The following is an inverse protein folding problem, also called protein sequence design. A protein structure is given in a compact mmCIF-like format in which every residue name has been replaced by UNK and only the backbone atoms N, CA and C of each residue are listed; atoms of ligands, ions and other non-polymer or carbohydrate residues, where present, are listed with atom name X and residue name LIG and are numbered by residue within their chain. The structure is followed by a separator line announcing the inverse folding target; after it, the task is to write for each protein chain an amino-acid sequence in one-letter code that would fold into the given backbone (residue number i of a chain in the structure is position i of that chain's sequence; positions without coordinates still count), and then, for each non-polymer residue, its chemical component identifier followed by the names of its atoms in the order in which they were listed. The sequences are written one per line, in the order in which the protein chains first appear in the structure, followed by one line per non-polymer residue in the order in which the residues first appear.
data_IF_969576906223
#
_entry.id   IF_969576906223
#
_cell.length_a   1.000
_cell.length_b   1.000
_cell.length_c   1.000
_cell.angle_alpha   90.00
_cell.angle_beta   90.00
_cell.angle_gamma   90.00
#
_symmetry.space_group_name_H-M   'P 1'
#
loop_
_entity.id
_entity.type
_entity.pdbx_description
1 polymer ?
#
# COMPACT_ATOMS: atom_id res chain seq x y z
N UNK A 1 8.19 -11.33 14.00
CA UNK A 1 7.35 -11.39 14.93
C UNK A 1 6.55 -10.36 14.77
N UNK A 2 5.33 -9.54 14.45
CA UNK A 2 4.82 -8.71 14.65
C UNK A 2 3.27 -8.55 14.11
N UNK A 3 2.57 -7.67 14.16
CA UNK A 3 1.23 -7.84 14.08
C UNK A 3 0.84 -6.84 12.55
N UNK A 4 0.07 -7.46 11.78
CA UNK A 4 -0.51 -6.52 10.58
C UNK A 4 -1.09 -5.69 10.75
N UNK A 5 -1.81 -5.27 12.16
CA UNK A 5 -2.71 -4.59 12.28
C UNK A 5 -3.22 -4.05 14.25
N UNK A 6 -2.76 -2.81 13.94
CA UNK A 6 -2.98 -2.22 15.66
C UNK A 6 -3.77 -1.13 15.94
N UNK A 7 -4.45 -1.70 16.99
CA UNK A 7 -5.59 -0.28 16.94
C UNK A 7 -5.26 0.46 18.44
N UNK A 8 -5.37 1.91 18.13
CA UNK A 8 -5.50 2.39 19.14
C UNK A 8 -6.40 3.58 19.23
N UNK A 9 -7.27 3.39 19.91
CA UNK A 9 -8.82 4.51 19.94
C UNK A 9 -9.76 3.92 18.55
N UNK A 10 -9.46 4.88 17.74
CA UNK A 10 -10.08 5.11 16.39
C UNK A 10 -9.36 5.04 15.58
N UNK A 11 -8.17 4.87 15.88
CA UNK A 11 -7.03 5.08 14.61
C UNK A 11 -6.78 3.45 14.81
N UNK A 12 -6.67 2.80 13.52
CA UNK A 12 -6.17 1.22 12.81
C UNK A 12 -4.79 1.59 12.06
N UNK A 13 -3.58 1.47 12.60
CA UNK A 13 -1.89 1.31 12.08
C UNK A 13 -1.72 -0.02 11.51
N UNK A 14 -1.30 -0.18 9.88
CA UNK A 14 -1.24 -1.30 9.41
C UNK A 14 0.48 -1.51 9.38
N UNK A 15 0.76 -2.74 9.33
CA UNK A 15 2.13 -2.92 8.81
C UNK A 15 2.32 -3.27 7.40
N UNK A 16 3.67 -2.40 6.92
CA UNK A 16 4.02 -2.83 5.52
C UNK A 16 3.53 -4.14 4.97
N UNK A 17 3.35 -3.64 3.90
CA UNK A 17 2.53 -4.84 2.86
C UNK A 17 3.20 -4.56 1.40
N UNK A 18 3.40 -6.05 0.96
CA UNK A 18 4.22 -6.12 -0.20
C UNK A 18 2.50 -6.91 -1.55
N UNK A 19 3.15 -7.20 -2.66
CA UNK A 19 2.26 -7.32 -3.87
C UNK A 19 1.70 -9.13 -3.67
N UNK A 20 1.67 -9.10 -2.61
CA UNK A 20 0.72 -10.48 -1.96
C UNK A 20 -0.27 -10.77 -1.66
N UNK A 21 -0.68 -11.58 -2.29
CA UNK A 21 -2.29 -12.73 -0.97
C UNK A 21 -2.10 -13.70 -0.92
N UNK A 22 -2.69 -14.05 -0.24
CA UNK A 22 -2.67 -15.67 0.31
C UNK A 22 -1.41 -16.08 0.39
N UNK A 23 -0.67 -15.80 0.75
CA UNK A 23 1.01 -16.00 0.78
C UNK A 23 2.09 -16.13 -0.58
N UNK A 24 0.87 -15.31 -1.47
CA UNK A 24 1.52 -15.54 -2.69
C UNK A 24 2.57 -14.30 -3.42
N UNK A 25 3.38 -14.13 -3.42
CA UNK A 25 4.01 -12.64 -4.18
C UNK A 25 3.74 -12.54 -5.76
N UNK A 26 2.53 -11.67 -6.19
CA UNK A 26 2.51 -11.49 -7.43
C UNK A 26 4.22 -11.12 -8.42
N UNK A 27 4.70 -10.12 -7.82
CA UNK A 27 6.04 -9.45 -8.42
C UNK A 27 6.94 -9.44 -7.42
N UNK A 28 8.45 -9.58 -8.47
CA UNK A 28 9.63 -8.77 -7.65
C UNK A 28 10.20 -8.21 -8.68
N UNK A 29 11.18 -7.38 -8.18
CA UNK A 29 12.20 -6.62 -9.27
C UNK A 29 11.52 -5.04 -9.05
N UNK A 30 13.48 -4.37 -9.67
CA UNK A 30 13.26 -2.37 -9.25
C UNK A 30 12.42 -2.14 -10.54
N UNK A 31 11.36 -1.38 -10.29
CA UNK A 31 11.09 -0.53 -11.78
C UNK A 31 11.51 0.53 -12.08
N UNK A 32 12.07 0.49 -13.33
CA UNK A 32 13.32 0.97 -14.45
C UNK A 32 13.59 0.44 -14.87
N UNK A 33 14.10 -1.46 -14.20
CA UNK A 33 14.85 -2.52 -15.08
C UNK A 33 14.38 -3.51 -14.71
N UNK A 34 13.69 -4.14 -14.07
CA UNK A 34 12.84 -5.64 -14.54
C UNK A 34 11.71 -4.92 -14.54
N UNK A 35 10.94 -4.21 -13.88
CA UNK A 35 9.31 -3.65 -14.16
C UNK A 35 9.42 -2.01 -14.88
N UNK A 36 9.13 -1.92 -15.48
CA UNK A 36 8.04 -0.70 -16.60
C UNK A 36 7.31 0.31 -15.23
N UNK A 37 7.13 1.50 -15.57
CA UNK A 37 6.24 2.45 -14.75
C UNK A 37 5.11 1.35 -14.10
N UNK A 38 4.14 1.08 -15.55
CA UNK A 38 3.12 0.69 -15.55
C UNK A 38 2.72 -0.70 -14.91
N UNK A 39 3.95 -1.78 -14.55
CA UNK A 39 4.13 -2.42 -13.92
C UNK A 39 4.28 -2.56 -12.62
N UNK A 40 4.74 -1.32 -12.61
CA UNK A 40 5.16 -0.99 -10.69
C UNK A 40 3.52 -0.29 -10.48
N UNK A 41 2.90 0.53 -11.04
CA UNK A 41 1.66 1.09 -10.63
C UNK A 41 0.44 -0.16 -10.58
N UNK A 42 0.71 -1.16 -11.15
CA UNK A 42 -0.42 -2.72 -11.12
C UNK A 42 0.15 -3.45 -9.52
N UNK A 43 1.90 -3.38 -9.45
CA UNK A 43 2.15 -4.06 -8.35
C UNK A 43 1.83 -2.67 -6.97
N UNK A 44 1.30 -1.40 -7.09
CA UNK A 44 1.34 -0.86 -5.98
C UNK A 44 -0.78 -1.37 -5.49
N UNK A 45 -1.07 -1.48 -6.49
CA UNK A 45 -2.98 -2.14 -7.10
C UNK A 45 -2.93 -2.98 -5.83
N UNK A 46 -1.75 -3.85 -6.26
CA UNK A 46 -1.42 -4.93 -5.85
C UNK A 46 -1.59 -5.24 -4.31
N UNK A 47 -0.79 -4.09 -3.77
CA UNK A 47 -0.36 -3.93 -2.32
C UNK A 47 -1.50 -3.30 -1.89
N UNK A 48 -2.20 -2.39 -2.30
CA UNK A 48 -3.35 -2.21 -1.71
C UNK A 48 -4.45 -3.20 -1.63
N UNK A 49 -4.42 -4.13 -2.58
CA UNK A 49 -5.37 -5.54 -2.70
C UNK A 49 -5.12 -6.30 -1.15
N UNK A 50 -3.70 -6.38 -0.94
CA UNK A 50 -3.40 -6.97 0.39
C UNK A 50 -3.71 -6.23 1.50
N UNK A 51 -3.93 -4.91 1.32
CA UNK A 51 -4.39 -3.87 2.37
C UNK A 51 -5.39 -3.97 2.84
N UNK A 52 -6.17 -4.18 1.46
CA UNK A 52 -7.43 -4.15 2.18
C UNK A 52 -8.23 -5.63 2.33
N UNK A 53 -7.50 -7.02 2.24
CA UNK A 53 -7.46 -8.54 2.39
C UNK A 53 -7.41 -8.33 4.16
N UNK A 54 -6.13 -7.84 4.53
CA UNK A 54 -6.25 -7.54 6.11
C UNK A 54 -6.63 -6.70 6.89
N UNK A 55 -7.46 -5.53 6.54
CA UNK A 55 -8.34 -4.72 6.55
C UNK A 55 -9.76 -5.61 7.01
N UNK A 56 -10.07 -5.83 5.87
CA UNK A 56 -11.20 -6.99 6.24
C UNK A 56 -11.35 -8.22 7.11
N UNK A 57 -9.86 -9.00 6.96
CA UNK A 57 -9.44 -10.07 8.35
C UNK A 57 -9.88 -9.61 9.48
N UNK A 58 -9.03 -8.37 9.80
CA UNK A 58 -8.89 -8.39 11.25
C UNK A 58 -9.53 -7.02 11.30
N UNK A 59 -10.54 -6.02 10.62
CA UNK A 59 -11.58 -5.51 11.10
C UNK A 59 -13.31 -6.27 11.33
N UNK A 60 -13.43 -7.09 10.21
CA UNK A 60 -14.45 -8.01 10.13
C UNK A 60 -15.31 -7.32 9.22
N UNK A 61 -15.15 -5.74 8.66
CA UNK A 61 -15.55 -5.30 7.60
C UNK A 61 -14.92 -4.04 6.91
N UNK A 62 -15.06 -3.82 5.70
CA UNK A 62 -14.27 -2.31 5.13
C UNK A 62 -15.11 -1.31 5.34
N UNK A 63 -16.37 -1.66 6.38
CA UNK A 63 -17.55 -0.51 6.70
C UNK A 63 -16.98 0.29 7.47
N UNK A 64 -16.07 -0.76 8.32
CA UNK A 64 -15.51 0.47 9.66
C UNK A 64 -14.76 0.98 9.75
N UNK A 65 -14.06 1.50 8.32
CA UNK A 65 -13.10 2.29 7.51
C UNK A 65 -14.10 3.66 7.43
N UNK A 66 -13.67 5.14 7.95
CA UNK A 66 -14.20 6.08 8.21
C UNK A 66 -13.02 6.74 7.15
N UNK A 67 -11.96 6.52 7.18
CA UNK A 67 -11.10 7.64 6.22
C UNK A 67 -10.00 7.35 6.16
N UNK A 68 -9.07 7.15 4.90
CA UNK A 68 -7.46 6.74 4.77
C UNK A 68 -7.20 8.17 5.68
N UNK A 69 -5.79 8.11 6.45
CA UNK A 69 -5.35 9.19 6.91
C UNK A 69 -3.80 9.54 6.44
N UNK A 70 -2.71 8.40 6.37
CA UNK A 70 -1.72 8.78 6.08
C UNK A 70 -1.00 7.52 5.33
N UNK A 71 -0.19 7.52 4.28
CA UNK A 71 0.38 6.53 3.32
C UNK A 71 2.07 6.67 3.08
N UNK A 72 2.62 5.92 3.79
CA UNK A 72 3.64 6.21 3.08
C UNK A 72 4.05 4.43 2.47
N UNK A 73 4.68 5.11 1.35
CA UNK A 73 4.54 3.97 0.15
C UNK A 73 6.38 4.07 -0.32
N UNK A 74 7.27 2.95 -0.64
CA UNK A 74 8.36 2.61 -0.98
C UNK A 74 8.13 1.87 -1.95
N UNK A 75 9.35 2.52 -2.74
CA UNK A 75 9.46 1.65 -4.13
C UNK A 75 10.79 1.47 -4.63
N UNK A 76 10.59 0.22 -5.29
CA UNK A 76 11.95 -0.55 -5.34
C UNK A 76 12.33 -0.24 -6.76
N UNK A 77 13.14 0.64 -6.86
CA UNK A 77 13.59 1.34 -8.25
C UNK A 77 15.13 1.80 -8.84
N UNK A 78 15.66 1.60 -9.56
CA UNK A 78 16.71 1.99 -10.40
C UNK A 78 17.29 3.43 -9.61
N UNK A 79 18.26 3.69 -9.78
CA UNK A 79 18.86 5.14 -8.68
C UNK A 79 18.99 6.40 -9.44
N UNK A 80 18.24 6.42 -10.79
CA UNK A 80 17.60 7.54 -11.72
C UNK A 80 16.40 7.45 -11.56
N UNK A 81 15.73 6.85 -11.34
CA UNK A 81 14.01 6.55 -11.37
C UNK A 81 13.53 7.78 -9.91
N UNK A 82 12.51 8.57 -10.75
CA UNK A 82 12.10 9.43 -10.05
C UNK A 82 10.60 9.75 -9.97
N UNK A 83 9.97 8.81 -10.77
CA UNK A 83 8.67 8.75 -10.66
C UNK A 83 8.02 8.11 -9.98
N UNK A 84 8.35 7.88 -8.27
CA UNK A 84 8.04 7.09 -7.11
C UNK A 84 6.54 7.53 -7.41
N UNK A 85 6.00 8.77 -7.19
CA UNK A 85 4.13 9.46 -6.87
C UNK A 85 3.20 8.41 -7.86
N UNK A 86 4.35 8.69 -9.46
CA UNK A 86 3.35 7.61 -10.40
C UNK A 86 2.57 6.49 -10.60
N UNK A 87 3.93 5.73 -9.80
CA UNK A 87 3.88 4.20 -9.27
C UNK A 87 2.81 4.01 -8.59
N UNK A 88 2.83 5.04 -6.93
CA UNK A 88 2.35 4.65 -6.14
C UNK A 88 0.75 5.26 -6.03
N UNK A 89 0.36 5.89 -6.90
CA UNK A 89 -0.89 6.18 -7.70
C UNK A 89 -1.59 5.18 -8.10
N UNK A 90 -1.11 3.65 -8.89
CA UNK A 90 -2.04 2.76 -8.47
C UNK A 90 -2.47 1.82 -6.79
N UNK A 91 -2.21 1.95 -5.95
CA UNK A 91 -3.01 2.64 -5.14
C UNK A 91 -3.68 3.42 -4.54
N UNK A 92 -3.29 4.64 -4.44
CA UNK A 92 -4.01 5.99 -4.07
C UNK A 92 -5.37 6.15 -5.14
N UNK A 93 -4.85 5.19 -6.26
CA UNK A 93 -6.38 4.96 -7.20
C UNK A 93 -6.92 4.08 -6.40
N UNK A 94 -7.12 2.67 -6.16
CA UNK A 94 -8.14 1.98 -5.91
C UNK A 94 -8.34 2.13 -4.04
N UNK A 95 -7.90 2.92 -3.27
CA UNK A 95 -8.44 3.35 -2.44
C UNK A 95 -9.46 4.55 -2.59
N UNK A 96 -9.52 4.92 -3.26
CA UNK A 96 -10.05 6.50 -3.97
C UNK A 96 -11.63 5.41 -4.68
N UNK A 97 -11.15 4.83 -5.66
CA UNK A 97 -12.39 3.67 -5.59
C UNK A 97 -13.49 3.31 -4.81
N UNK A 98 -12.78 2.26 -3.93
CA UNK A 98 -13.38 1.93 -2.64
C UNK A 98 -13.79 2.69 -1.65
N UNK A 99 -13.45 3.82 -1.04
CA UNK A 99 -13.58 4.74 -0.08
C UNK A 99 -14.05 6.01 -0.45
N UNK A 100 -14.09 6.39 -1.87
CA UNK A 100 -14.48 7.77 -2.33
C UNK A 100 -13.39 8.42 -2.68
N UNK A 101 -13.61 9.73 -3.36
CA UNK A 101 -12.40 10.38 -3.59
C UNK A 101 -12.00 11.18 -2.53
N UNK A 102 -12.59 11.25 -1.87
CA UNK A 102 -12.56 12.30 -0.10
C UNK A 102 -11.77 11.68 0.53
N UNK A 103 -12.42 9.92 1.32
CA UNK A 103 -11.97 9.37 2.12
C UNK A 103 -10.96 8.51 2.15
N UNK A 104 -11.34 8.29 1.14
CA UNK A 104 -10.02 7.30 0.04
C UNK A 104 -8.83 8.16 -0.13
N UNK A 105 -8.32 9.13 0.10
CA UNK A 105 -7.36 9.90 -0.48
C UNK A 105 -7.10 10.47 1.35
N UNK A 106 -5.87 10.35 1.44
CA UNK A 106 -5.45 10.48 2.44
C UNK A 106 -3.59 11.59 2.37
N UNK A 107 -3.03 11.69 3.58
CA UNK A 107 -1.61 12.83 2.99
C UNK A 107 -0.94 11.40 2.97
N UNK A 108 -0.02 11.80 1.93
CA UNK A 108 1.16 11.04 1.33
C UNK A 108 2.50 10.71 1.80
N UNK A 109 3.06 9.90 1.88
CA UNK A 109 4.72 10.11 0.83
C UNK A 109 5.11 9.27 0.32
N UNK A 110 5.80 9.10 -1.01
CA UNK A 110 6.19 8.04 -1.94
C UNK A 110 7.34 8.52 -2.51
N UNK A 111 8.39 7.31 -1.99
CA UNK A 111 9.50 7.27 -1.48
C UNK A 111 10.26 6.53 -2.31
N UNK A 112 11.71 6.19 -2.21
CA UNK A 112 12.32 4.83 -2.48
C UNK A 112 13.30 4.53 -1.69
N UNK A 113 13.96 3.44 -1.71
CA UNK A 113 14.47 2.28 -0.24
C UNK A 113 15.84 2.14 -1.29
N UNK A 114 17.18 1.58 -1.27
CA UNK A 114 17.51 0.87 -1.77
C UNK A 114 17.86 -0.28 -1.69
N UNK A 115 17.07 -1.02 -0.68
CA UNK A 115 16.72 -2.85 -0.92
C UNK A 115 15.60 -3.26 -0.05
N UNK A 116 14.35 -4.48 -0.50
CA UNK A 116 13.39 -4.62 -0.02
C UNK A 116 13.09 -6.03 0.54
N UNK A 117 12.73 -6.06 1.21
CA UNK A 117 12.26 -7.77 1.75
C UNK A 117 11.98 -8.88 0.69
N UNK A 118 12.18 -9.94 0.42
CA UNK A 118 11.78 -10.64 -0.99
C UNK A 118 12.01 -10.04 -2.39
N UNK A 119 12.85 -8.59 -2.06
CA UNK A 119 12.38 -8.29 -3.78
C UNK A 119 11.94 -7.50 -4.59
N UNK A 120 10.75 -7.26 -3.78
CA UNK A 120 9.18 -6.41 -3.56
C UNK A 120 9.50 -5.72 -4.27
N UNK A 121 8.38 -5.26 -5.20
CA UNK A 121 9.00 -3.56 -6.16
C UNK A 121 8.07 -2.50 -5.27
N UNK A 122 7.38 -2.48 -4.31
CA UNK A 122 6.28 -1.56 -3.61
C UNK A 122 6.04 -2.26 -2.33
N UNK A 123 6.14 -1.27 -1.53
CA UNK A 123 5.91 -1.49 0.18
C UNK A 123 4.91 -0.66 0.81
N UNK A 124 3.72 -0.37 1.19
CA UNK A 124 3.13 0.46 1.36
C UNK A 124 2.73 0.23 3.20
N UNK A 125 2.42 1.01 3.96
CA UNK A 125 1.81 0.99 5.78
C UNK A 125 0.97 2.03 5.62
N UNK A 126 -0.12 1.78 6.00
CA UNK A 126 -1.18 3.00 6.11
C UNK A 126 -1.30 3.11 7.42
N UNK A 127 -2.44 4.38 8.02
CA UNK A 127 -3.01 4.71 9.03
C UNK A 127 -3.96 5.38 8.90
N UNK A 128 -5.32 4.36 9.58
CA UNK A 128 -7.01 4.57 8.95
C UNK A 128 -7.40 4.98 10.42
N UNK A 129 -8.48 5.97 9.88
CA UNK A 129 -9.15 5.99 11.04
C UNK A 129 -10.87 5.59 10.98
N UNK A 130 -11.56 4.67 12.06
CA UNK A 130 -12.16 3.66 12.34
C UNK A 130 -14.05 4.81 12.47
N UNK A 131 -14.72 4.53 12.05
CA UNK A 131 -15.81 4.85 12.68
C UNK A 131 -16.31 5.09 13.48
N UNK A 132 -15.45 3.91 14.80
CA UNK A 132 -16.30 3.87 16.08
C UNK A 132 -15.00 3.87 16.87
#
# INVERSE_FOLDING_TARGET
IYKALVRVGNLAYLSGHGPCLDGVTYRTGRVGLDLTLEEGQQAAREVGLSLLATMKRELGSLDRVNRLIKTLALVNCTDDFTQQPLVVNGFSNLFAEVFGPDHGVGARSALASNTFPGNIPVEIEIILELKD
#
